data_IF_371721614467
#
_entry.id   IF_371721614467
#
_cell.length_a   1.000
_cell.length_b   1.000
_cell.length_c   1.000
_cell.angle_alpha   90.00
_cell.angle_beta   90.00
_cell.angle_gamma   90.00
#
_symmetry.space_group_name_H-M   'P 1'
#
loop_
_entity.id
_entity.type
_entity.pdbx_description
1 polymer ?
#
# COMPACT_ATOMS: atom_id res chain seq x y z
N UNK A 1 1.94 -5.78 -13.10
CA UNK A 1 3.32 -4.89 -12.64
C UNK A 1 2.91 -3.43 -11.82
N UNK A 2 3.20 -2.88 -11.11
CA UNK A 2 3.24 -1.56 -10.53
C UNK A 2 4.16 -0.17 -11.17
N UNK A 3 3.39 0.93 -12.18
CA UNK A 3 4.35 1.68 -11.94
C UNK A 3 5.36 2.62 -10.91
N UNK A 4 6.15 3.43 -11.13
CA UNK A 4 6.16 3.80 -9.95
C UNK A 4 5.79 4.81 -9.27
N UNK A 5 4.66 5.68 -10.23
CA UNK A 5 3.86 6.64 -9.89
C UNK A 5 2.55 5.64 -9.03
N UNK A 6 2.35 4.79 -9.51
CA UNK A 6 1.73 3.82 -8.57
C UNK A 6 2.03 3.80 -7.11
N UNK A 7 3.40 3.03 -7.35
CA UNK A 7 3.88 2.71 -6.09
C UNK A 7 3.73 4.25 -4.94
N UNK A 8 4.33 5.38 -5.31
CA UNK A 8 4.93 6.52 -4.79
C UNK A 8 3.03 7.10 -3.98
N UNK A 9 2.10 6.95 -4.79
CA UNK A 9 0.70 7.23 -4.64
C UNK A 9 0.58 6.15 -3.55
N UNK A 10 0.95 5.07 -3.56
CA UNK A 10 0.22 3.98 -2.45
C UNK A 10 1.37 4.20 -1.27
N UNK A 11 2.30 4.48 -1.13
CA UNK A 11 3.22 5.26 -0.17
C UNK A 11 2.93 6.52 0.49
N UNK A 12 2.22 7.48 -0.33
CA UNK A 12 1.50 8.61 0.47
C UNK A 12 0.21 8.32 1.19
N UNK A 13 -0.37 7.19 0.60
CA UNK A 13 -1.56 6.85 0.60
C UNK A 13 -1.69 6.12 2.14
N UNK A 14 -0.78 5.01 2.34
CA UNK A 14 -0.41 4.31 3.48
C UNK A 14 0.32 5.07 4.61
N UNK A 15 1.00 6.63 4.68
CA UNK A 15 1.21 7.34 5.45
C UNK A 15 -0.71 8.41 5.64
N UNK A 16 -1.17 8.47 4.92
CA UNK A 16 -2.61 9.43 5.36
C UNK A 16 -3.28 8.52 5.69
N UNK A 17 -3.50 7.51 5.86
CA UNK A 17 -4.52 6.02 6.24
C UNK A 17 -3.79 5.08 7.18
N UNK A 18 -4.20 5.15 8.45
CA UNK A 18 -3.07 4.90 9.53
C UNK A 18 -3.28 3.32 9.39
N UNK A 19 -2.89 2.15 10.25
CA UNK A 19 -2.57 1.27 10.04
C UNK A 19 -3.83 0.31 10.66
N UNK A 20 -4.47 1.01 11.31
CA UNK A 20 -5.51 0.84 12.76
C UNK A 20 -7.09 0.85 11.91
N UNK A 21 -6.93 1.34 10.65
CA UNK A 21 -8.22 1.45 10.12
C UNK A 21 -8.74 0.29 9.00
N UNK A 22 -10.07 -0.17 9.58
CA UNK A 22 -10.73 -1.24 9.34
C UNK A 22 -10.50 -1.37 8.08
N UNK A 23 -10.98 -0.11 7.32
CA UNK A 23 -10.63 0.28 5.74
C UNK A 23 -10.12 0.15 4.90
N UNK A 24 -8.98 0.42 5.58
CA UNK A 24 -7.39 0.97 5.10
C UNK A 24 -7.69 0.87 3.76
N UNK A 25 -7.05 -0.64 3.42
CA UNK A 25 -6.94 -1.12 1.57
C UNK A 25 -8.03 -0.92 1.36
N UNK A 26 -9.58 -0.26 1.20
CA UNK A 26 -10.82 -0.28 0.41
C UNK A 26 -10.36 1.57 0.08
N UNK A 27 -10.54 2.36 1.39
CA UNK A 27 -10.33 3.70 0.86
C UNK A 27 -8.78 3.91 0.32
N UNK A 28 -7.91 2.84 0.34
CA UNK A 28 -6.75 3.04 -0.82
C UNK A 28 -7.45 3.02 -2.56
N UNK A 29 -7.58 1.77 -2.12
CA UNK A 29 -8.46 0.70 -3.61
C UNK A 29 -9.11 1.73 -4.27
N UNK A 30 -9.82 2.74 -3.79
CA UNK A 30 -11.08 3.91 -4.18
C UNK A 30 -9.98 5.26 -4.92
N UNK A 31 -9.09 5.01 -3.99
CA UNK A 31 -8.12 6.77 -4.29
C UNK A 31 -7.37 6.17 -5.20
N UNK A 32 -6.80 5.30 -5.63
CA UNK A 32 -5.89 4.59 -6.75
C UNK A 32 -7.29 4.25 -7.88
N UNK A 33 -8.37 4.88 -7.85
CA UNK A 33 -8.88 4.54 -9.14
C UNK A 33 -9.96 3.33 -9.14
N UNK A 34 -10.03 2.13 -7.69
CA UNK A 34 -10.68 0.85 -8.38
C UNK A 34 -9.94 -0.10 -9.12
N UNK A 35 -8.94 0.40 -9.71
CA UNK A 35 -8.24 -0.59 -10.38
C UNK A 35 -7.39 -2.31 -9.69
N UNK A 36 -6.94 -1.76 -8.45
CA UNK A 36 -6.36 -2.55 -7.33
C UNK A 36 -7.58 -2.76 -6.31
N UNK A 37 -7.77 -4.28 -6.22
CA UNK A 37 -8.69 -4.88 -5.41
C UNK A 37 -8.00 -4.53 -3.71
N UNK A 38 -8.60 -4.24 -2.43
CA UNK A 38 -8.68 -4.13 -1.43
C UNK A 38 -7.09 -5.62 -1.12
N UNK A 39 -7.84 -6.67 -1.35
CA UNK A 39 -7.10 -8.01 -1.47
C UNK A 39 -5.49 -7.94 -1.98
N UNK A 40 -5.43 -7.31 -3.43
CA UNK A 40 -4.45 -6.71 -4.05
C UNK A 40 -3.36 -6.02 -3.07
N UNK A 41 -4.49 -4.92 -2.73
CA UNK A 41 -3.49 -3.55 -1.95
C UNK A 41 -3.25 -4.35 -1.06
N UNK A 42 -3.30 -5.23 0.33
CA UNK A 42 -3.24 -6.32 1.07
C UNK A 42 -2.04 -6.52 0.95
N UNK A 43 -1.75 -7.62 -0.15
CA UNK A 43 -0.44 -8.33 -0.79
C UNK A 43 0.28 -7.76 -0.86
N UNK A 44 0.32 -6.18 -1.68
CA UNK A 44 1.30 -5.32 -2.31
C UNK A 44 1.95 -4.92 -1.38
N UNK A 45 1.72 -4.78 0.09
CA UNK A 45 1.89 -3.55 1.39
C UNK A 45 2.48 -4.80 1.75
N UNK A 46 2.15 -6.08 2.02
CA UNK A 46 2.55 -7.06 2.81
C UNK A 46 3.89 -7.36 2.21
N UNK A 47 4.38 -7.88 1.46
CA UNK A 47 5.49 -7.62 0.35
C UNK A 47 6.54 -6.62 0.35
N UNK A 48 6.03 -5.48 0.09
CA UNK A 48 6.91 -4.73 0.24
C UNK A 48 7.59 -3.86 1.77
N UNK A 49 6.58 -4.53 2.86
CA UNK A 49 7.13 -4.38 4.50
C UNK A 49 8.33 -5.57 4.26
N UNK A 50 7.57 -6.72 3.99
CA UNK A 50 8.94 -7.58 3.70
C UNK A 50 9.95 -7.51 3.04
N UNK A 51 9.93 -6.59 2.23
CA UNK A 51 11.11 -6.39 1.51
C UNK A 51 11.70 -4.99 2.65
N UNK A 52 11.54 -3.78 2.59
CA UNK A 52 12.07 -2.91 3.99
C UNK A 52 12.75 -3.59 4.65
N UNK A 53 12.12 -4.73 5.52
CA UNK A 53 12.46 -5.31 6.87
C UNK A 53 13.96 -6.54 6.16
N UNK A 54 14.31 -6.75 4.90
CA UNK A 54 15.20 -7.61 4.26
C UNK A 54 16.17 -6.33 4.28
N UNK A 55 15.62 -5.32 3.83
CA UNK A 55 16.67 -4.45 3.48
C UNK A 55 17.67 -3.61 4.48
N UNK A 56 16.97 -3.87 5.99
CA UNK A 56 17.42 -3.60 6.91
C UNK A 56 16.81 -1.88 7.16
N UNK A 57 15.67 -1.60 6.40
CA UNK A 57 15.02 0.05 6.96
C UNK A 57 13.85 -0.34 7.81
N UNK A 58 14.14 0.08 8.69
CA UNK A 58 12.71 0.01 9.76
C UNK A 58 12.18 1.18 9.22
N UNK A 59 10.77 0.80 8.49
CA UNK A 59 9.49 1.95 8.13
C UNK A 59 8.41 2.26 9.17
#
# INVERSE_FOLDING_TARGET
VWSMSEQNLLERLLEEIPAGDARRYQKISIAMGGRRTPRQMWSRVQKYLQKLKKFGVEG
#
